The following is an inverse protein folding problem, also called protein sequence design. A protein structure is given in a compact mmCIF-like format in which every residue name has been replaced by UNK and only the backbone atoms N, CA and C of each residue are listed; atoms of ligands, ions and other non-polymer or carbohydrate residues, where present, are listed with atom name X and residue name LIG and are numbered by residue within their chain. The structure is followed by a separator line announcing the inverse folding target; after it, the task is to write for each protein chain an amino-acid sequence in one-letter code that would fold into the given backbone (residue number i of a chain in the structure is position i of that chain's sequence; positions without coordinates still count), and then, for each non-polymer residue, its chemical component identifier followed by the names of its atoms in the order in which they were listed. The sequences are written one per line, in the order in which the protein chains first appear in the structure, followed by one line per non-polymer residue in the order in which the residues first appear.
data_IF_371096871338
#
_entry.id   IF_371096871338
#
_cell.length_a   1.000
_cell.length_b   1.000
_cell.length_c   1.000
_cell.angle_alpha   90.00
_cell.angle_beta   90.00
_cell.angle_gamma   90.00
#
_symmetry.space_group_name_H-M   'P 1'
#
loop_
_entity.id
_entity.type
_entity.pdbx_description
1 polymer ?
#
# COMPACT_ATOMS: atom_id res chain seq x y z
N UNK A 1 34.54 -0.63 5.51
CA UNK A 1 35.21 -1.48 4.74
C UNK A 1 34.42 -1.33 3.51
N UNK A 2 34.55 -0.91 1.94
CA UNK A 2 34.11 -0.45 1.13
C UNK A 2 33.64 -1.43 0.34
N UNK A 3 32.38 -2.13 0.50
CA UNK A 3 31.47 -3.00 -0.25
C UNK A 3 31.83 -3.14 -1.58
N UNK A 4 31.12 -2.13 -2.09
CA UNK A 4 30.87 -1.93 -3.41
C UNK A 4 32.07 -1.32 -4.67
N UNK A 5 32.94 -0.90 -3.86
CA UNK A 5 34.42 -1.42 -4.37
C UNK A 5 35.36 -2.73 -4.66
N UNK A 6 34.90 -3.27 -3.34
CA UNK A 6 35.31 -4.89 -3.81
C UNK A 6 34.15 -5.97 -4.66
N UNK A 7 33.12 -5.88 -4.24
CA UNK A 7 31.95 -6.08 -5.45
C UNK A 7 32.27 -6.33 -6.89
N UNK A 8 33.05 -5.07 -7.49
CA UNK A 8 33.19 -4.32 -8.46
C UNK A 8 34.41 -4.97 -8.87
N UNK A 9 35.60 -4.73 -8.16
CA UNK A 9 36.86 -4.92 -8.56
C UNK A 9 36.97 -6.64 -8.19
N UNK A 10 36.21 -7.25 -7.81
CA UNK A 10 36.33 -8.97 -7.56
C UNK A 10 35.11 -9.53 -8.44
N UNK A 11 34.05 -9.01 -9.04
CA UNK A 11 33.37 -10.15 -9.92
C UNK A 11 32.88 -9.59 -11.10
N UNK A 12 33.39 -7.92 -11.37
CA UNK A 12 32.97 -7.20 -12.45
C UNK A 12 33.83 -6.24 -12.97
N UNK A 13 35.33 -6.66 -13.01
CA UNK A 13 36.57 -5.63 -12.41
C UNK A 13 36.60 -5.07 -14.19
N UNK A 14 35.51 -5.59 -15.27
CA UNK A 14 35.41 -4.71 -16.97
C UNK A 14 34.46 -4.20 -17.30
N UNK A 15 33.56 -4.60 -16.07
CA UNK A 15 32.59 -3.29 -16.27
C UNK A 15 32.75 -2.07 -16.05
N UNK A 16 32.14 -0.99 -16.68
CA UNK A 16 31.84 0.33 -16.24
C UNK A 16 31.36 0.48 -15.05
N UNK A 17 31.90 1.13 -14.24
CA UNK A 17 31.08 1.50 -12.91
C UNK A 17 30.02 2.55 -12.97
N UNK A 18 29.01 1.81 -12.97
CA UNK A 18 27.41 2.33 -12.84
C UNK A 18 26.80 2.64 -11.90
N UNK A 19 27.02 3.38 -10.65
CA UNK A 19 26.35 3.58 -9.36
C UNK A 19 25.45 3.57 -9.61
N UNK A 20 24.16 4.18 -10.76
CA UNK A 20 22.97 3.81 -11.06
C UNK A 20 22.43 2.94 -10.79
N UNK A 21 23.00 2.04 -11.78
CA UNK A 21 22.48 0.51 -11.90
C UNK A 21 22.78 -0.50 -10.15
N UNK A 22 23.52 0.49 -9.34
CA UNK A 22 23.48 0.05 -7.98
C UNK A 22 23.25 0.65 -6.86
N UNK A 23 22.05 1.46 -7.37
CA UNK A 23 21.46 2.57 -6.22
C UNK A 23 20.68 1.44 -5.47
N UNK A 24 19.98 0.33 -6.04
CA UNK A 24 18.81 -0.17 -5.13
C UNK A 24 19.68 -0.92 -3.67
N UNK A 25 20.88 -1.01 -3.71
CA UNK A 25 21.95 -1.84 -2.87
C UNK A 25 22.37 -1.32 -1.75
N UNK A 26 22.07 0.30 -1.93
CA UNK A 26 22.04 1.55 -0.98
C UNK A 26 20.80 1.13 0.12
N UNK A 27 21.47 1.40 1.23
CA UNK A 27 20.83 1.90 2.12
C UNK A 27 19.81 3.68 2.08
N UNK A 28 18.08 3.51 1.46
CA UNK A 28 17.50 4.54 1.54
C UNK A 28 17.92 5.67 2.41
N UNK A 29 18.27 6.74 1.62
CA UNK A 29 18.59 7.87 1.97
C UNK A 29 17.91 8.83 3.31
N UNK A 30 18.00 9.55 4.00
CA UNK A 30 17.57 10.03 5.08
C UNK A 30 16.20 10.90 4.46
N UNK A 31 16.49 11.31 3.36
CA UNK A 31 15.65 12.02 2.40
C UNK A 31 14.16 10.85 1.60
N UNK A 32 14.67 9.77 1.71
CA UNK A 32 13.80 9.10 1.06
C UNK A 32 12.71 8.15 1.96
N UNK A 33 13.19 8.64 3.42
CA UNK A 33 12.58 7.89 4.39
C UNK A 33 11.77 8.73 5.74
N UNK A 34 11.74 9.98 5.43
CA UNK A 34 11.32 11.09 5.96
C UNK A 34 9.68 11.01 5.39
N UNK A 35 9.43 10.83 4.28
CA UNK A 35 7.66 11.12 4.26
C UNK A 35 7.02 10.15 4.76
N UNK A 36 7.22 8.96 5.95
CA UNK A 36 6.17 8.84 6.68
C UNK A 36 7.39 8.01 7.46
N UNK A 37 7.43 9.50 8.67
CA UNK A 37 8.02 10.08 9.71
C UNK A 37 7.52 10.59 10.95
N UNK A 38 8.41 9.82 12.37
CA UNK A 38 7.11 10.81 13.76
C UNK A 38 7.96 11.79 13.46
N UNK A 39 8.94 12.63 13.19
CA UNK A 39 9.33 14.14 13.07
C UNK A 39 8.23 14.54 11.99
N UNK A 40 7.44 14.27 11.20
CA UNK A 40 6.63 15.25 10.79
C UNK A 40 5.75 15.81 11.52
N UNK A 41 5.52 16.62 10.76
CA UNK A 41 4.45 17.67 12.06
C UNK A 41 2.80 17.24 11.30
N UNK A 42 3.16 17.25 10.10
CA UNK A 42 1.64 16.21 9.52
C UNK A 42 1.99 15.81 8.32
N UNK A 43 0.76 14.89 8.34
CA UNK A 43 0.78 13.47 7.37
C UNK A 43 -0.31 13.94 6.22
N UNK A 44 -0.04 14.29 5.09
CA UNK A 44 -1.56 13.53 4.27
C UNK A 44 -2.25 12.45 4.15
N UNK A 45 -3.50 12.67 4.03
CA UNK A 45 -4.17 11.53 4.30
C UNK A 45 -4.21 10.40 3.16
N UNK A 46 -3.77 10.70 2.01
CA UNK A 46 -2.91 9.60 1.43
C UNK A 46 -1.80 9.00 1.68
N UNK A 47 -0.65 9.15 2.99
CA UNK A 47 0.22 9.08 2.80
C UNK A 47 0.07 7.74 4.43
N UNK A 48 -1.46 7.99 4.88
CA UNK A 48 -1.61 6.91 6.39
C UNK A 48 -1.02 5.53 5.70
N UNK A 49 -0.86 4.80 6.51
CA UNK A 49 -0.23 3.71 6.58
C UNK A 49 -1.34 2.54 7.49
N UNK A 50 -1.67 1.58 6.66
CA UNK A 50 -2.34 0.34 7.12
C UNK A 50 -1.80 -0.81 7.43
N UNK A 51 -2.13 -1.58 8.56
CA UNK A 51 -1.79 -2.94 8.76
C UNK A 51 -2.80 -3.68 7.76
N UNK A 52 -2.35 -5.28 7.68
CA UNK A 52 -3.29 -6.36 7.46
C UNK A 52 -4.87 -6.66 7.81
N UNK A 53 -5.37 -6.04 8.87
CA UNK A 53 -6.68 -5.82 9.32
C UNK A 53 -7.34 -4.76 8.81
N UNK A 54 -6.54 -3.70 8.26
CA UNK A 54 -7.32 -2.41 7.76
C UNK A 54 -6.58 -1.40 9.62
N UNK A 55 -5.94 -1.81 9.95
CA UNK A 55 -5.96 -0.57 11.07
C UNK A 55 -4.77 0.58 11.21
N UNK A 56 -4.94 1.71 11.18
CA UNK A 56 -4.10 2.59 11.44
C UNK A 56 -2.93 2.42 11.65
N UNK A 57 -1.47 2.64 11.12
CA UNK A 57 -0.40 1.94 11.63
C UNK A 57 0.31 3.66 11.95
N UNK A 58 0.51 4.89 12.77
CA UNK A 58 0.87 5.65 12.92
C UNK A 58 2.26 5.54 12.55
N UNK A 59 2.96 6.72 12.08
CA UNK A 59 4.61 6.25 12.03
C UNK A 59 5.90 5.87 12.96
N UNK A 60 5.44 6.08 14.30
CA UNK A 60 6.16 5.43 15.10
C UNK A 60 5.95 3.93 15.09
N UNK A 61 4.65 3.47 15.33
CA UNK A 61 4.66 2.17 15.34
C UNK A 61 4.49 1.28 14.44
N UNK A 62 4.51 2.03 13.06
CA UNK A 62 4.95 1.55 11.38
C UNK A 62 6.55 1.34 11.52
N UNK A 63 7.38 1.72 12.16
CA UNK A 63 8.65 1.73 12.06
C UNK A 63 9.16 0.49 13.11
N UNK A 64 8.77 0.85 14.21
CA UNK A 64 8.94 -0.44 14.97
C UNK A 64 8.83 -1.97 14.38
N UNK A 65 8.08 -1.93 13.79
CA UNK A 65 7.49 -3.34 12.86
C UNK A 65 8.63 -4.10 12.59
N UNK A 66 8.59 -5.39 12.85
CA UNK A 66 10.18 -5.86 12.40
C UNK A 66 9.47 -6.56 10.48
N UNK A 67 10.39 -6.59 10.04
CA UNK A 67 10.01 -6.64 8.17
C UNK A 67 10.13 -7.94 8.00
N UNK A 68 9.81 -8.90 8.92
CA UNK A 68 9.65 -10.49 8.49
C UNK A 68 7.84 -10.56 8.25
N UNK A 69 6.95 -9.38 8.76
CA UNK A 69 5.86 -9.21 8.76
C UNK A 69 5.08 -9.00 7.76
N UNK A 70 6.01 -9.33 6.37
CA UNK A 70 5.12 -8.40 5.13
C UNK A 70 4.61 -7.35 5.38
N UNK A 71 4.23 -6.53 5.53
CA UNK A 71 4.45 -5.51 5.96
C UNK A 71 4.88 -4.24 5.42
N UNK A 72 6.52 -4.18 5.33
CA UNK A 72 6.95 -3.53 4.42
C UNK A 72 7.05 -3.42 2.65
N UNK A 73 7.04 -2.62 2.52
CA UNK A 73 6.70 -2.07 0.87
C UNK A 73 8.12 -1.17 0.62
N UNK A 74 9.34 -1.99 -0.68
CA UNK A 74 9.71 -1.24 -0.99
C UNK A 74 9.56 0.47 -2.27
N UNK A 75 8.56 1.23 -1.62
CA UNK A 75 7.89 2.05 -2.50
C UNK A 75 8.35 3.08 -1.14
N UNK A 76 7.60 4.26 -1.88
CA UNK A 76 8.28 5.71 -1.17
C UNK A 76 8.52 6.06 0.25
N UNK A 77 8.71 5.06 1.40
CA UNK A 77 9.00 4.85 2.57
C UNK A 77 9.32 3.96 2.91
N UNK A 78 10.58 3.27 2.76
CA UNK A 78 11.01 1.68 2.69
C UNK A 78 11.27 1.05 4.36
N UNK A 79 11.20 1.84 5.09
CA UNK A 79 11.59 1.92 6.50
C UNK A 79 10.23 1.92 7.24
N UNK A 80 9.37 1.85 6.63
CA UNK A 80 7.73 2.30 7.13
C UNK A 80 7.06 0.50 6.84
N UNK A 81 6.54 0.08 7.58
CA UNK A 81 5.52 -0.90 8.01
C UNK A 81 4.10 -0.32 6.94
N UNK A 82 3.33 -1.56 6.36
CA UNK A 82 2.00 -0.85 5.99
C UNK A 82 1.89 -0.66 4.49
N UNK A 83 0.80 -0.47 4.18
CA UNK A 83 0.53 0.14 2.71
C UNK A 83 -1.04 1.20 3.24
N UNK A 84 -0.36 1.99 2.09
CA UNK A 84 -1.69 3.22 1.67
C UNK A 84 -2.47 2.96 0.70
N UNK A 85 -3.56 4.00 1.25
CA UNK A 85 -5.10 3.42 -0.09
C UNK A 85 -4.60 3.44 -1.54
N UNK A 86 -3.73 4.38 -1.78
CA UNK A 86 -3.35 4.69 -3.09
C UNK A 86 -2.40 3.59 -3.64
N UNK A 87 -1.42 3.03 -2.79
CA UNK A 87 -0.72 1.47 -2.97
C UNK A 87 -1.35 0.45 -3.75
N UNK A 88 -2.60 0.09 -2.44
CA UNK A 88 -3.84 -0.52 -2.30
C UNK A 88 -3.81 -0.47 -3.60
N UNK A 89 -4.99 0.47 -4.36
CA UNK A 89 -5.35 0.60 -5.64
C UNK A 89 -4.73 0.08 -6.34
N UNK A 90 -3.18 0.67 -6.48
CA UNK A 90 -2.31 0.13 -7.66
C UNK A 90 -2.24 -1.56 -7.51
N UNK A 91 -1.92 -1.78 -6.61
CA UNK A 91 -1.90 -3.00 -6.28
C UNK A 91 -2.90 -3.88 -6.70
N UNK A 92 -4.12 -3.54 -6.53
CA UNK A 92 -5.09 -4.30 -6.39
C UNK A 92 -5.28 -4.73 -8.53
N UNK A 93 -4.53 -3.62 -9.40
CA UNK A 93 -4.66 -3.85 -10.29
C UNK A 93 -3.33 -5.12 -10.96
N UNK A 94 -2.25 -5.04 -10.23
CA UNK A 94 -1.30 -5.95 -10.51
C UNK A 94 -1.65 -6.96 -11.83
N UNK A 95 -0.81 -7.37 -12.25
CA UNK A 95 -0.56 -8.21 -13.07
C UNK A 95 0.00 -9.66 -12.37
N UNK A 96 -0.25 -9.73 -11.40
CA UNK A 96 0.20 -10.70 -10.39
C UNK A 96 -0.51 -11.02 -9.13
N UNK A 97 -1.62 -12.14 -9.14
CA UNK A 97 -2.20 -12.39 -8.44
C UNK A 97 -2.62 -12.39 -7.35
N UNK A 98 -1.50 -13.03 -6.56
CA UNK A 98 -1.21 -12.69 -5.27
C UNK A 98 -1.39 -11.18 -4.74
N UNK A 99 -0.82 -10.59 -4.96
CA UNK A 99 -0.51 -8.96 -5.07
C UNK A 99 -1.83 -8.44 -4.90
N UNK A 100 -2.94 -9.23 -5.96
CA UNK A 100 -4.07 -8.91 -6.12
C UNK A 100 -5.21 -8.67 -4.81
N UNK A 101 -5.05 -10.15 -4.63
CA UNK A 101 -5.96 -10.78 -3.52
C UNK A 101 -5.76 -10.06 -1.97
N UNK A 102 -4.57 -10.17 -2.15
CA UNK A 102 -3.86 -9.11 -0.69
C UNK A 102 -4.72 -7.90 -0.74
N UNK A 103 -4.37 -6.72 -1.67
CA UNK A 103 -4.90 -5.45 -1.51
C UNK A 103 -6.62 -5.37 -1.46
N UNK A 104 -7.12 -6.52 -2.22
CA UNK A 104 -8.61 -6.46 -2.13
C UNK A 104 -9.05 -6.54 -0.95
N UNK A 105 -7.96 -7.91 -0.30
CA UNK A 105 -8.59 -8.10 1.17
C UNK A 105 -8.81 -6.68 2.07
N UNK A 106 -6.78 -5.95 2.05
CA UNK A 106 -7.05 -4.85 3.19
C UNK A 106 -8.05 -4.10 2.74
N UNK A 107 -8.10 -3.68 1.29
CA UNK A 107 -9.37 -2.69 0.49
C UNK A 107 -10.77 -3.11 1.69
N UNK A 108 -11.15 -4.16 1.43
CA UNK A 108 -12.50 -4.48 1.80
C UNK A 108 -12.20 -4.51 3.33
N UNK A 109 -11.56 -4.81 4.18
CA UNK A 109 -11.70 -4.43 5.54
C UNK A 109 -11.30 -2.69 5.86
N UNK A 110 -10.62 -1.83 4.94
CA UNK A 110 -10.55 -0.69 5.24
C UNK A 110 -11.80 0.23 5.01
N UNK A 111 -13.24 -0.25 3.88
CA UNK A 111 -13.71 0.21 3.32
C UNK A 111 -14.83 -0.09 4.17
N UNK A 112 -15.12 -1.32 5.12
CA UNK A 112 -15.77 -1.71 6.40
C UNK A 112 -15.85 -1.05 7.79
N UNK A 113 -14.18 -0.60 8.05
CA UNK A 113 -14.12 0.26 8.58
C UNK A 113 -14.18 1.72 8.85
N UNK A 114 -13.94 2.27 7.25
CA UNK A 114 -14.53 3.34 7.29
C UNK A 114 -15.69 4.04 7.33
N UNK A 115 -17.15 2.89 6.64
CA UNK A 115 -18.27 3.52 6.57
C UNK A 115 -18.62 2.68 7.94
N UNK A 116 -18.17 2.23 8.58
CA UNK A 116 -18.62 2.13 10.15
C UNK A 116 -17.81 3.39 11.06
N UNK A 117 -17.31 4.63 10.46
CA UNK A 117 -16.68 5.65 11.21
C UNK A 117 -15.83 4.96 12.07
N UNK A 118 -14.81 4.42 12.22
CA UNK A 118 -14.02 3.31 12.79
C UNK A 118 -12.59 4.37 12.83
N UNK A 119 -12.33 5.08 12.44
CA UNK A 119 -11.47 6.07 12.08
C UNK A 119 -11.42 7.70 13.14
N UNK A 120 -12.82 7.82 13.29
CA UNK A 120 -13.53 8.98 13.97
C UNK A 120 -13.21 10.27 13.91
N UNK A 121 -12.18 10.63 12.70
CA UNK A 121 -11.96 12.13 12.57
C UNK A 121 -12.45 12.30 11.07
N UNK A 122 -12.73 13.18 11.25
CA UNK A 122 -13.87 13.72 10.19
C UNK A 122 -13.02 13.91 8.69
N UNK A 123 -12.12 14.82 8.77
CA UNK A 123 -10.50 15.17 7.64
C UNK A 123 -10.12 14.11 7.49
N UNK A 124 -9.90 12.93 8.44
CA UNK A 124 -9.27 11.62 7.52
C UNK A 124 -9.95 10.71 7.07
N UNK A 125 -11.72 10.35 7.33
CA UNK A 125 -13.13 10.52 7.04
C UNK A 125 -13.10 10.27 5.46
N UNK A 126 -13.46 11.87 5.15
CA UNK A 126 -13.70 12.84 3.94
C UNK A 126 -12.18 11.95 3.26
N UNK A 127 -11.00 12.30 3.54
CA UNK A 127 -9.37 12.24 2.95
C UNK A 127 -9.54 10.93 2.30
N UNK A 128 -9.84 9.82 3.32
CA UNK A 128 -9.65 8.30 3.03
C UNK A 128 -11.30 8.21 1.81
N UNK A 129 -11.95 8.89 1.97
CA UNK A 129 -13.40 8.08 0.60
C UNK A 129 -12.67 9.19 -0.70
N UNK A 130 -12.34 10.42 -0.23
CA UNK A 130 -11.28 11.08 -1.69
C UNK A 130 -10.39 9.83 -2.21
N UNK A 131 -9.14 9.18 -1.55
CA UNK A 131 -8.57 8.47 -2.08
C UNK A 131 -9.14 7.34 -2.58
N UNK A 132 -10.35 6.68 -2.15
CA UNK A 132 -11.19 5.36 -2.51
C UNK A 132 -11.44 5.62 -3.58
N UNK A 133 -12.04 6.95 -3.92
CA UNK A 133 -12.54 7.21 -5.27
C UNK A 133 -11.42 7.77 -6.53
N UNK A 134 -10.66 8.47 -5.92
CA UNK A 134 -9.35 8.58 -6.85
C UNK A 134 -8.54 7.30 -7.30
N UNK A 135 -8.65 6.58 -6.52
CA UNK A 135 -7.96 5.24 -6.66
C UNK A 135 -9.20 4.16 -7.65
N UNK A 136 -10.21 4.40 -7.78
CA UNK A 136 -11.44 3.96 -8.33
C UNK A 136 -11.44 2.29 -7.78
N UNK A 137 -11.51 2.71 -6.44
CA UNK A 137 -11.60 1.38 -5.45
C UNK A 137 -12.84 0.24 -5.83
N UNK A 138 -13.73 1.40 -5.45
CA UNK A 138 -15.18 0.24 -5.54
C UNK A 138 -15.09 -0.22 -6.69
N UNK A 139 -15.27 0.86 -8.09
CA UNK A 139 -15.16 0.21 -9.64
C UNK A 139 -14.50 -1.04 -10.00
N UNK A 140 -12.98 -0.94 -9.17
CA UNK A 140 -11.73 -1.89 -9.66
C UNK A 140 -12.48 -3.12 -8.99
N UNK A 141 -12.84 -3.11 -7.64
CA UNK A 141 -13.45 -4.32 -7.18
C UNK A 141 -14.80 -4.94 -7.59
N UNK A 142 -15.82 -4.29 -8.48
CA UNK A 142 -16.71 -4.45 -9.37
C UNK A 142 -16.32 -5.11 -10.95
N UNK A 143 -15.39 -4.60 -10.96
CA UNK A 143 -14.63 -5.03 -12.50
C UNK A 143 -14.46 -6.44 -12.30
N UNK A 144 -13.47 -6.74 -10.83
CA UNK A 144 -12.66 -8.10 -10.86
C UNK A 144 -13.79 -9.16 -9.67
N UNK A 145 -14.57 -8.40 -9.41
CA UNK A 145 -15.69 -9.62 -9.17
C UNK A 145 -16.55 -10.05 -10.16
N UNK A 146 -16.92 -9.13 -11.00
CA UNK A 146 -17.62 -9.90 -12.06
C UNK A 146 -17.21 -10.73 -13.52
N UNK A 147 -15.59 -10.02 -13.38
CA UNK A 147 -14.81 -10.54 -14.30
C UNK A 147 -14.93 -11.34 -15.06
N UNK A 148 -13.74 -11.05 -16.08
CA UNK A 148 -14.13 -11.83 -17.81
C UNK A 148 -13.71 -13.62 -17.46
N UNK A 149 -14.02 -13.59 -18.62
CA UNK A 149 -13.89 -15.11 -18.87
C UNK A 149 -12.28 -15.72 -18.77
N UNK A 150 -11.70 -16.37 -17.56
CA UNK A 150 -10.65 -16.69 -17.40
C UNK A 150 -9.97 -16.15 -16.34
N UNK A 151 -10.62 -15.33 -16.07
CA UNK A 151 -10.04 -14.21 -14.46
C UNK A 151 -9.73 -15.32 -13.54
N UNK A 152 -8.48 -15.09 -12.38
CA UNK A 152 -7.82 -15.59 -11.64
C UNK A 152 -9.13 -16.12 -10.42
N UNK A 153 -9.83 -17.43 -9.95
CA UNK A 153 -10.73 -17.08 -9.20
C UNK A 153 -10.69 -16.67 -8.02
N UNK A 154 -9.30 -16.82 -6.95
CA UNK A 154 -9.58 -16.43 -5.68
C UNK A 154 -9.92 -14.74 -5.60
N UNK A 155 -9.24 -14.08 -7.08
CA UNK A 155 -9.37 -12.88 -7.13
C UNK A 155 -10.82 -12.16 -7.71
N UNK A 156 -11.62 -13.19 -7.73
CA UNK A 156 -13.45 -12.93 -7.78
C UNK A 156 -13.74 -12.96 -6.42
N UNK A 157 -13.14 -14.03 -6.12
CA UNK A 157 -13.22 -14.27 -4.49
C UNK A 157 -13.40 -13.27 -3.81
N UNK A 158 -12.27 -12.76 -3.43
CA UNK A 158 -11.57 -11.83 -2.33
C UNK A 158 -12.31 -10.31 -3.07
N UNK A 159 -12.53 -10.06 -4.08
CA UNK A 159 -13.06 -8.70 -4.86
C UNK A 159 -14.48 -9.08 -4.12
N UNK A 160 -15.21 -9.79 -4.54
CA UNK A 160 -17.38 -10.12 -4.15
C UNK A 160 -16.94 -9.96 -2.12
N UNK A 161 -15.54 -10.61 -1.59
CA UNK A 161 -15.44 -10.45 -0.41
C UNK A 161 -15.18 -9.02 0.10
N UNK A 162 -14.66 -8.28 -0.32
CA UNK A 162 -14.45 -6.65 -0.18
C UNK A 162 -15.70 -5.75 -0.39
N UNK A 163 -16.17 -6.42 -1.41
CA UNK A 163 -17.35 -5.58 -2.18
C UNK A 163 -18.59 -6.12 -1.32
N UNK A 164 -18.94 -7.20 -0.30
CA UNK A 164 -19.59 -7.27 0.79
C UNK A 164 -19.33 -7.13 2.11
N UNK A 165 -17.74 -6.56 2.85
CA UNK A 165 -17.22 -5.98 3.98
C UNK A 165 -17.86 -4.41 3.29
N UNK A 166 -17.52 -3.79 2.20
CA UNK A 166 -17.93 -2.12 1.91
C UNK A 166 -19.54 -1.92 2.14
N UNK A 167 -20.49 -3.23 1.42
CA UNK A 167 -21.93 -3.09 1.85
C UNK A 167 -22.36 -2.65 3.22
N UNK A 168 -21.97 -3.88 4.45
CA UNK A 168 -21.61 -4.20 5.31
C UNK A 168 -21.28 -3.17 6.13
N UNK A 169 -20.04 -2.10 5.83
CA UNK A 169 -20.08 -0.99 6.38
C UNK A 169 -20.69 0.30 5.92
N UNK A 170 -21.81 0.58 5.20
CA UNK A 170 -22.89 0.89 4.60
C UNK A 170 -23.52 1.45 3.23
N UNK A 171 -21.85 0.86 2.39
CA UNK A 171 -22.52 0.76 0.91
C UNK A 171 -22.10 1.95 0.44
N UNK A 172 -21.33 3.09 0.88
CA UNK A 172 -21.53 4.31 0.46
C UNK A 172 -20.73 4.82 -0.78
N UNK A 173 -20.72 5.58 -1.73
CA UNK A 173 -20.33 6.13 -2.80
C UNK A 173 -20.36 7.37 -2.62
N UNK A 174 -19.32 8.15 -2.49
CA UNK A 174 -18.55 8.88 -2.00
C UNK A 174 -18.95 9.90 -3.75
N UNK A 175 -19.53 11.20 -3.65
CA UNK A 175 -19.57 11.97 -4.34
C UNK A 175 -18.69 13.02 -4.13
N UNK A 176 -18.09 13.68 -5.06
CA UNK A 176 -17.63 15.20 -4.63
C UNK A 176 -18.70 16.35 -5.23
N UNK A 177 -18.98 16.97 -3.98
CA UNK A 177 -20.06 18.15 -4.34
C UNK A 177 -19.11 18.90 -4.66
#
# INVERSE_FOLDING_TARGET
PDFFTHLHTKYFPTLPPDPSKLAWMHAPTPSEDLSYHPSQPSLPVSALRFDFRGDLLPPRTSRELPSNLGLHHHADAPNAAGYTVPELARLARSAFPTQRCMAMQMLGRILYKLGKGVYGVEEITQGLWRCMEEGRVIAGLEEAAAGRMGGHLSVKAYATDALWLWQKGGGHRWKAE
#
